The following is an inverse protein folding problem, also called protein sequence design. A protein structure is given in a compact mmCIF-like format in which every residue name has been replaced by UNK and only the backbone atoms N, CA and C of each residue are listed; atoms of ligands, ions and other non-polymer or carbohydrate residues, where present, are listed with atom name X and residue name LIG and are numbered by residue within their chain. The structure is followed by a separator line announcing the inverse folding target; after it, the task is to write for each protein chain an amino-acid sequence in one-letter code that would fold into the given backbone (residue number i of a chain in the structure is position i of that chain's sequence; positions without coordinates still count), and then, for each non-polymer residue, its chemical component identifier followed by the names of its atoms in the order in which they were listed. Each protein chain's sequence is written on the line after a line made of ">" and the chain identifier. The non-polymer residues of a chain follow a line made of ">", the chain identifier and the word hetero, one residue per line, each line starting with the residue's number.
data_IF_776918975634
#
_entry.id   IF_776918975634
#
_cell.length_a   1.000
_cell.length_b   1.000
_cell.length_c   1.000
_cell.angle_alpha   90.00
_cell.angle_beta   90.00
_cell.angle_gamma   90.00
#
_symmetry.space_group_name_H-M   'P 1'
#
loop_
_entity.id
_entity.type
_entity.pdbx_description
1 polymer ?
#
# COMPACT_ATOMS: atom_id res chain seq x y z
N UNK A 1 3.89 -0.43 20.52
CA UNK A 1 4.18 -1.71 20.78
C UNK A 1 4.86 -2.35 20.06
N UNK A 2 6.02 -3.08 19.81
CA UNK A 2 7.54 -3.48 19.11
C UNK A 2 6.56 -4.52 17.53
N UNK A 3 5.40 -5.45 18.01
CA UNK A 3 5.02 -5.60 17.06
C UNK A 3 4.05 -5.48 15.93
N UNK A 4 3.80 -3.72 16.37
CA UNK A 4 3.20 -3.07 14.93
C UNK A 4 4.22 -2.11 14.37
N UNK A 5 5.57 -1.69 15.65
CA UNK A 5 6.32 -1.43 14.66
C UNK A 5 7.19 -2.30 13.69
N UNK A 6 7.29 -3.42 13.99
CA UNK A 6 8.09 -4.47 12.94
C UNK A 6 7.05 -4.90 12.09
N UNK A 7 5.42 -4.86 11.96
CA UNK A 7 5.05 -5.36 10.95
C UNK A 7 4.56 -3.83 10.14
N UNK A 8 4.62 -2.96 10.69
CA UNK A 8 4.94 -1.83 9.97
C UNK A 8 5.89 -1.56 8.77
N UNK A 9 7.13 -2.04 9.41
CA UNK A 9 8.14 -2.25 8.19
C UNK A 9 8.07 -3.24 7.31
N UNK A 10 7.19 -4.38 8.22
CA UNK A 10 7.48 -5.10 6.81
C UNK A 10 6.16 -4.70 5.53
N UNK A 11 5.04 -4.33 6.22
CA UNK A 11 4.23 -3.23 5.13
C UNK A 11 5.16 -2.11 4.52
N UNK A 12 5.68 -1.69 4.90
CA UNK A 12 6.88 -0.68 4.15
C UNK A 12 7.62 -1.31 2.81
N UNK A 13 8.33 -2.55 3.21
CA UNK A 13 8.87 -2.91 2.30
C UNK A 13 7.95 -3.64 1.07
N UNK A 14 6.89 -4.45 1.78
CA UNK A 14 5.72 -4.90 0.74
C UNK A 14 5.05 -4.05 -0.47
N UNK A 15 5.51 -2.92 0.36
CA UNK A 15 4.92 -1.89 -0.92
C UNK A 15 5.65 -1.24 -1.52
N UNK A 16 7.28 -1.59 -1.18
CA UNK A 16 7.78 -0.54 -2.57
C UNK A 16 8.24 -2.19 -3.48
N UNK A 17 8.10 -3.18 -3.38
CA UNK A 17 8.18 -4.30 -4.20
C UNK A 17 6.69 -4.06 -5.24
N UNK A 18 5.54 -3.99 -3.94
CA UNK A 18 4.65 -4.14 -5.06
C UNK A 18 4.32 -2.90 -5.99
N UNK A 19 5.29 -1.68 -5.74
CA UNK A 19 5.14 -0.86 -6.89
C UNK A 19 5.96 -0.83 -8.06
N UNK A 20 6.88 -1.91 -7.99
CA UNK A 20 8.06 -2.41 -8.93
C UNK A 20 7.28 -3.16 -10.00
N UNK A 21 6.34 -4.08 -9.42
CA UNK A 21 5.49 -5.33 -10.46
C UNK A 21 4.77 -4.72 -11.67
N UNK A 22 4.70 -5.47 -12.59
CA UNK A 22 4.16 -5.50 -13.50
C UNK A 22 2.35 -4.69 -13.47
N UNK A 23 1.90 -3.62 -14.00
CA UNK A 23 0.47 -3.19 -13.73
C UNK A 23 -0.34 -4.02 -13.72
N UNK A 24 -1.25 -4.18 -12.44
CA UNK A 24 -2.80 -4.92 -11.69
C UNK A 24 -2.13 -5.93 -10.92
N UNK A 25 -0.92 -6.59 -11.32
CA UNK A 25 -0.44 -7.70 -10.53
C UNK A 25 -0.73 -7.76 -8.79
N UNK A 26 -0.82 -6.51 -8.28
CA UNK A 26 -0.81 -6.36 -6.82
C UNK A 26 -2.15 -5.20 -6.42
N UNK A 27 -2.93 -4.80 -7.42
CA UNK A 27 -3.80 -4.37 -7.26
C UNK A 27 -4.86 -4.68 -5.53
N UNK A 28 -4.95 -6.04 -5.68
CA UNK A 28 -5.01 -6.38 -4.08
C UNK A 28 -4.37 -6.22 -2.53
N UNK A 29 -3.50 -6.47 -2.97
CA UNK A 29 -2.16 -6.30 -2.27
C UNK A 29 -2.13 -4.94 -1.46
N UNK A 30 -2.26 -4.12 -3.10
CA UNK A 30 -2.45 -2.20 -2.70
C UNK A 30 -3.56 -1.52 -1.92
N UNK A 31 -4.78 -2.43 -1.98
CA UNK A 31 -5.62 -1.81 -0.92
C UNK A 31 -5.60 -2.29 0.17
N UNK A 32 -5.04 -3.71 0.64
CA UNK A 32 -4.85 -3.97 1.55
C UNK A 32 -3.72 -2.81 3.02
N UNK A 33 -3.19 -2.90 1.63
CA UNK A 33 -1.79 -1.85 2.52
C UNK A 33 -2.09 -0.20 2.19
N UNK A 34 -3.22 0.54 1.62
CA UNK A 34 -3.83 1.85 1.96
C UNK A 34 -4.22 1.84 2.88
N UNK A 35 -5.57 0.62 3.27
CA UNK A 35 -6.23 0.36 4.74
C UNK A 35 -5.49 0.54 5.85
N UNK A 36 -4.31 -1.00 5.93
CA UNK A 36 -3.24 -0.33 6.94
C UNK A 36 -2.40 0.75 7.38
N UNK A 37 -2.14 1.18 5.82
CA UNK A 37 -1.62 2.82 6.68
C UNK A 37 -2.17 3.93 7.15
N UNK A 38 -3.84 4.11 6.66
CA UNK A 38 -4.65 4.69 6.97
C UNK A 38 -4.79 4.74 8.79
N UNK A 39 -4.93 2.79 8.88
CA UNK A 39 -5.05 2.73 10.14
C UNK A 39 -3.90 2.78 11.32
N UNK A 40 -2.90 2.72 10.83
CA UNK A 40 -1.48 2.89 11.31
C UNK A 40 -1.33 5.27 11.14
N UNK A 41 -2.07 5.67 10.60
CA UNK A 41 -1.76 7.17 10.52
C UNK A 41 -0.70 7.60 9.79
N UNK A 42 -0.34 6.89 8.73
CA UNK A 42 0.75 6.94 7.50
C UNK A 42 0.48 7.70 7.01
N UNK A 43 0.04 8.87 6.90
CA UNK A 43 -0.43 9.64 5.53
C UNK A 43 0.15 9.74 4.58
N UNK A 44 1.46 9.44 4.41
CA UNK A 44 2.41 9.72 3.58
C UNK A 44 1.96 8.40 2.84
N UNK A 45 2.72 7.39 3.03
CA UNK A 45 2.33 6.20 2.64
C UNK A 45 0.87 5.60 2.10
N UNK A 46 0.11 5.77 2.84
CA UNK A 46 -1.68 6.05 2.76
C UNK A 46 -1.48 7.01 0.95
N UNK A 47 -1.55 8.32 0.79
CA UNK A 47 -1.88 8.76 -0.50
C UNK A 47 -0.90 8.49 -1.68
N UNK A 48 0.22 8.21 -1.34
CA UNK A 48 1.33 7.27 -2.39
C UNK A 48 0.54 5.91 -3.07
N UNK A 49 0.27 5.27 -2.43
CA UNK A 49 -0.85 3.43 -2.36
C UNK A 49 -2.21 3.77 -3.28
N UNK A 50 -2.49 5.08 -2.70
CA UNK A 50 -4.09 5.15 -3.09
C UNK A 50 -4.19 6.15 -4.50
N UNK A 51 -2.86 6.62 -4.89
CA UNK A 51 -2.34 7.26 -6.21
C UNK A 51 -2.14 6.35 -7.01
N UNK A 52 -1.29 5.35 -6.94
CA UNK A 52 -1.11 4.05 -7.82
C UNK A 52 -2.22 3.16 -7.64
N UNK A 53 -3.09 2.61 -6.96
CA UNK A 53 -4.35 2.43 -7.22
C UNK A 53 -5.53 3.17 -8.21
N UNK A 54 -5.53 4.25 -7.93
CA UNK A 54 -6.36 5.03 -8.85
C UNK A 54 -5.67 5.31 -10.39
N UNK A 55 -4.52 5.06 -10.45
CA UNK A 55 -3.89 5.09 -12.04
C UNK A 55 -4.33 3.44 -12.55
N UNK A 56 -4.19 2.55 -12.17
CA UNK A 56 -4.74 1.08 -12.32
C UNK A 56 -6.60 0.97 -12.39
N UNK A 57 -6.95 1.64 -11.81
CA UNK A 57 -8.40 1.42 -11.45
C UNK A 57 -8.81 1.52 -13.06
N UNK A 58 -10.06 0.72 -13.25
CA UNK A 58 -10.66 0.72 -14.71
C UNK A 58 -11.41 1.94 -14.54
N UNK A 59 -11.68 2.83 -15.61
CA UNK A 59 -12.65 3.91 -16.09
C UNK A 59 -13.82 3.27 -16.34
N UNK A 60 -14.62 3.61 -15.95
CA UNK A 60 -16.74 3.37 -16.22
C UNK A 60 -17.05 3.97 -17.86
#
# INVERSE_FOLDING_TARGET
>A
HPVVRNALFCLDSAWKSAKEGSHGSHVYTKALLAYAFALAGNQERRTEVLRSLREEAVKE
#
